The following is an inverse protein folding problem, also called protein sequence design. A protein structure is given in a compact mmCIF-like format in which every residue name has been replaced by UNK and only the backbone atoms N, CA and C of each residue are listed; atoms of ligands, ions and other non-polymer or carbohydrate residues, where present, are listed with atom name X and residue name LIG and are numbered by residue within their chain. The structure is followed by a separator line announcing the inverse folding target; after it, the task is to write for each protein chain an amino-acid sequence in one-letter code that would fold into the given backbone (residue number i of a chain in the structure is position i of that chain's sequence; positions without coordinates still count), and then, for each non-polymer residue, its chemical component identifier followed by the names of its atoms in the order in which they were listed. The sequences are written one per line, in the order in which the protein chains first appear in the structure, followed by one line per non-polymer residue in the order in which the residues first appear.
data_IF_848518718298
#
_entry.id   IF_848518718298
#
_cell.length_a   1.000
_cell.length_b   1.000
_cell.length_c   1.000
_cell.angle_alpha   90.00
_cell.angle_beta   90.00
_cell.angle_gamma   90.00
#
_symmetry.space_group_name_H-M   'P 1'
#
loop_
_entity.id
_entity.type
_entity.pdbx_description
1 polymer ?
#
# COMPACT_ATOMS: atom_id res chain seq x y z
N UNK A 1 -49.04 -15.19 -82.64
CA UNK A 1 -48.85 -16.46 -83.19
C UNK A 1 -47.80 -16.73 -83.30
N UNK A 2 -47.39 -18.04 -83.36
CA UNK A 2 -46.25 -19.02 -83.45
C UNK A 2 -45.48 -19.54 -81.93
N UNK A 3 -45.87 -20.08 -80.99
CA UNK A 3 -45.49 -21.85 -80.97
C UNK A 3 -44.12 -21.81 -80.39
N UNK A 4 -43.72 -22.29 -78.76
CA UNK A 4 -43.90 -23.99 -78.64
C UNK A 4 -43.38 -23.98 -77.44
N UNK A 5 -43.77 -24.50 -76.47
CA UNK A 5 -42.79 -26.67 -75.99
C UNK A 5 -42.52 -26.28 -74.60
N UNK A 6 -42.81 -26.88 -73.79
CA UNK A 6 -42.10 -28.00 -72.92
C UNK A 6 -40.81 -28.56 -73.17
N UNK A 7 -40.10 -29.43 -72.64
CA UNK A 7 -40.14 -29.66 -71.06
C UNK A 7 -39.06 -30.11 -69.91
N UNK A 8 -38.96 -30.38 -68.78
CA UNK A 8 -37.90 -30.88 -67.68
C UNK A 8 -37.35 -31.32 -67.82
N UNK A 9 -36.47 -31.26 -66.85
CA UNK A 9 -35.61 -32.43 -65.89
C UNK A 9 -34.32 -31.55 -64.71
N UNK A 10 -34.77 -32.91 -63.96
CA UNK A 10 -32.98 -33.29 -63.37
C UNK A 10 -33.24 -32.20 -61.50
N UNK A 11 -33.63 -33.03 -60.68
CA UNK A 11 -33.21 -33.07 -59.25
C UNK A 11 -31.41 -33.02 -59.31
N UNK A 12 -30.96 -31.88 -58.46
CA UNK A 12 -29.64 -32.43 -57.52
C UNK A 12 -29.71 -31.86 -55.81
N UNK A 13 -29.81 -32.83 -55.25
CA UNK A 13 -30.32 -32.08 -53.86
C UNK A 13 -28.77 -31.97 -53.19
N UNK A 14 -28.42 -30.97 -52.96
CA UNK A 14 -26.70 -30.85 -51.98
C UNK A 14 -26.87 -31.10 -50.97
N UNK A 15 -26.45 -31.90 -50.16
CA UNK A 15 -26.42 -31.85 -48.79
C UNK A 15 -25.09 -31.43 -48.65
N UNK A 16 -25.18 -30.01 -48.11
CA UNK A 16 -24.17 -28.94 -47.06
C UNK A 16 -24.01 -29.96 -46.13
N UNK A 17 -22.78 -31.03 -46.32
CA UNK A 17 -22.61 -31.22 -44.73
C UNK A 17 -21.66 -30.17 -43.90
N UNK A 18 -22.26 -29.96 -42.40
CA UNK A 18 -21.99 -28.77 -41.97
C UNK A 18 -21.03 -29.60 -40.87
N UNK A 19 -19.91 -29.73 -41.28
CA UNK A 19 -18.64 -29.82 -40.38
C UNK A 19 -18.64 -28.75 -38.99
N UNK A 20 -19.61 -29.21 -37.91
CA UNK A 20 -19.11 -28.68 -36.79
C UNK A 20 -17.71 -28.63 -36.30
N UNK A 21 -17.12 -27.62 -36.88
CA UNK A 21 -15.78 -27.04 -35.79
C UNK A 21 -16.52 -27.41 -34.15
N UNK A 22 -16.09 -28.06 -33.19
CA UNK A 22 -16.07 -27.65 -32.10
C UNK A 22 -14.58 -27.39 -32.13
N UNK A 23 -14.88 -25.88 -31.48
CA UNK A 23 -13.43 -25.56 -30.80
C UNK A 23 -13.72 -25.63 -29.43
N UNK A 24 -12.68 -27.30 -29.00
CA UNK A 24 -12.17 -27.40 -27.87
C UNK A 24 -11.58 -25.85 -27.24
N UNK A 25 -12.49 -25.37 -26.64
CA UNK A 25 -11.80 -24.82 -25.46
C UNK A 25 -10.85 -25.79 -24.50
N UNK A 26 -9.23 -25.97 -24.99
CA UNK A 26 -8.44 -26.59 -24.02
C UNK A 26 -8.70 -25.73 -22.69
N UNK A 27 -9.36 -26.24 -21.97
CA UNK A 27 -9.20 -25.94 -20.09
C UNK A 27 -8.14 -25.40 -20.15
N UNK A 28 -8.16 -23.82 -20.01
CA UNK A 28 -6.71 -23.60 -19.48
C UNK A 28 -6.16 -24.92 -18.28
N UNK A 29 -4.96 -25.12 -18.62
CA UNK A 29 -4.35 -26.25 -17.95
C UNK A 29 -3.70 -25.38 -16.79
N UNK A 30 -3.95 -25.47 -15.28
CA UNK A 30 -3.89 -24.77 -14.40
C UNK A 30 -4.68 -23.18 -14.19
N UNK A 31 -5.49 -22.84 -14.02
CA UNK A 31 -5.52 -21.75 -13.51
C UNK A 31 -5.83 -22.66 -12.11
N UNK A 32 -3.65 -22.12 -11.66
CA UNK A 32 -3.18 -22.33 -10.01
C UNK A 32 -3.97 -21.96 -8.88
N UNK A 33 -4.48 -22.23 -8.05
CA UNK A 33 -5.43 -21.70 -7.06
C UNK A 33 -4.39 -20.68 -6.72
N UNK A 34 -5.05 -19.45 -6.71
CA UNK A 34 -4.52 -18.74 -5.94
C UNK A 34 -4.63 -17.99 -4.68
N UNK A 35 -4.36 -19.43 -3.87
CA UNK A 35 -4.79 -19.68 -2.26
C UNK A 35 -4.21 -18.71 -1.24
N UNK A 36 -3.04 -19.21 -1.18
CA UNK A 36 -1.97 -18.59 -0.19
C UNK A 36 -1.77 -20.20 0.51
N UNK A 37 -2.37 -21.15 -0.44
CA UNK A 37 -1.88 -22.83 0.33
C UNK A 37 -0.41 -22.66 0.05
N UNK A 38 0.43 -23.80 1.48
CA UNK A 38 1.59 -24.13 1.47
C UNK A 38 2.21 -24.24 0.28
N UNK A 39 3.21 -24.18 -0.17
CA UNK A 39 3.90 -24.86 -1.82
C UNK A 39 5.47 -25.12 -1.13
N UNK A 40 6.02 -26.14 -1.54
CA UNK A 40 7.50 -26.38 -1.78
C UNK A 40 8.10 -24.84 -2.44
N UNK A 41 9.47 -24.54 -2.23
CA UNK A 41 10.16 -23.69 -3.22
C UNK A 41 9.96 -24.08 -4.39
N UNK A 42 10.39 -25.11 -4.78
CA UNK A 42 10.66 -25.57 -6.30
C UNK A 42 9.41 -25.36 -6.95
N UNK A 43 8.04 -26.04 -6.00
CA UNK A 43 7.14 -25.84 -7.09
C UNK A 43 6.49 -24.47 -8.00
N UNK A 44 7.59 -23.27 -7.15
CA UNK A 44 7.41 -22.36 -7.78
C UNK A 44 8.47 -21.67 -8.50
N UNK A 45 9.18 -22.37 -8.90
CA UNK A 45 10.22 -21.98 -9.44
C UNK A 45 11.78 -21.24 -8.28
N UNK A 46 11.64 -21.50 -6.97
CA UNK A 46 12.51 -21.00 -6.40
C UNK A 46 13.62 -22.09 -5.59
N UNK A 47 14.53 -21.79 -5.09
CA UNK A 47 15.35 -22.79 -4.46
C UNK A 47 15.57 -22.60 -3.38
N UNK A 48 15.15 -24.10 -2.92
CA UNK A 48 15.78 -24.36 -1.32
C UNK A 48 16.73 -23.76 -0.92
N UNK A 49 17.43 -23.68 -0.94
CA UNK A 49 18.95 -23.24 -0.55
C UNK A 49 18.76 -22.11 -0.79
N UNK A 50 18.18 -21.14 -1.66
CA UNK A 50 17.97 -19.79 -1.78
C UNK A 50 16.97 -19.24 -0.51
N UNK A 51 15.67 -20.25 -0.65
CA UNK A 51 14.93 -19.99 0.61
C UNK A 51 15.50 -19.77 1.99
N UNK A 52 16.33 -21.12 2.14
CA UNK A 52 17.20 -21.01 3.53
C UNK A 52 17.99 -20.38 3.51
N UNK A 53 18.47 -19.67 2.50
CA UNK A 53 19.34 -18.26 2.79
C UNK A 53 18.68 -16.88 3.47
N UNK A 54 17.50 -16.71 2.93
CA UNK A 54 16.33 -15.68 2.98
C UNK A 54 16.17 -15.99 4.57
N UNK A 55 15.94 -17.62 5.11
CA UNK A 55 15.54 -17.12 6.43
C UNK A 55 16.47 -16.90 7.69
N UNK A 56 17.91 -17.67 7.20
CA UNK A 56 18.83 -17.63 7.77
C UNK A 56 19.80 -15.92 7.85
N UNK A 57 19.38 -14.95 6.56
CA UNK A 57 19.81 -14.04 6.68
C UNK A 57 18.65 -13.26 7.98
N UNK A 58 16.92 -13.55 7.98
CA UNK A 58 16.42 -13.10 9.01
C UNK A 58 16.72 -13.54 10.32
N UNK A 59 16.58 -14.80 10.25
CA UNK A 59 17.21 -14.86 11.79
C UNK A 59 18.76 -14.15 12.46
N UNK A 60 19.35 -14.30 11.70
CA UNK A 60 20.83 -13.56 11.93
C UNK A 60 20.55 -12.68 12.51
N UNK A 61 19.66 -11.61 12.72
CA UNK A 61 19.53 -10.38 12.59
C UNK A 61 18.93 -10.30 13.88
N UNK A 62 18.46 -11.16 14.72
CA UNK A 62 17.81 -11.43 15.82
C UNK A 62 18.63 -12.04 16.55
N UNK A 63 19.65 -13.23 15.95
CA UNK A 63 20.47 -13.51 16.82
C UNK A 63 21.70 -13.01 17.15
N UNK A 64 22.33 -12.02 16.17
CA UNK A 64 23.06 -10.53 16.67
C UNK A 64 22.39 -9.37 17.82
N UNK A 65 21.23 -9.24 17.92
CA UNK A 65 21.04 -8.92 18.66
C UNK A 65 20.47 -6.87 17.97
N UNK A 66 20.25 -7.10 16.76
CA UNK A 66 19.75 -6.03 15.66
C UNK A 66 18.79 -5.66 15.83
N UNK A 67 17.73 -6.90 16.01
CA UNK A 67 16.29 -7.08 16.15
C UNK A 67 15.92 -7.54 17.23
N UNK A 68 14.86 -7.15 17.94
CA UNK A 68 13.91 -7.69 18.85
C UNK A 68 13.04 -9.17 18.22
N UNK A 69 12.59 -9.23 17.57
CA UNK A 69 12.13 -10.12 16.34
C UNK A 69 11.68 -9.33 15.46
N UNK A 70 11.21 -10.68 14.40
CA UNK A 70 11.34 -10.28 12.60
C UNK A 70 9.73 -11.72 12.30
N UNK A 71 9.53 -10.83 11.71
CA UNK A 71 8.11 -12.14 11.09
C UNK A 71 8.34 -11.95 9.45
N UNK A 72 8.50 -12.64 8.48
CA UNK A 72 8.92 -13.06 7.49
C UNK A 72 7.58 -13.55 6.57
N UNK A 73 7.16 -13.39 5.08
CA UNK A 73 6.41 -14.42 4.16
C UNK A 73 6.94 -13.68 3.00
N UNK A 74 7.01 -15.06 2.10
CA UNK A 74 7.19 -14.79 0.90
C UNK A 74 6.10 -15.90 0.17
N UNK A 75 4.97 -14.69 -0.84
CA UNK A 75 4.54 -15.86 -1.90
C UNK A 75 4.58 -15.75 -3.12
N UNK A 76 5.10 -16.41 -4.29
CA UNK A 76 5.12 -16.56 -5.80
C UNK A 76 3.93 -17.71 -6.25
N UNK A 77 3.45 -17.57 -6.99
CA UNK A 77 2.49 -17.88 -8.39
C UNK A 77 1.16 -18.13 -7.12
N UNK A 78 0.87 -16.97 -6.10
CA UNK A 78 0.08 -16.99 -5.46
C UNK A 78 0.20 -18.03 -4.19
N UNK A 79 1.01 -18.55 -3.78
CA UNK A 79 1.08 -19.67 -2.91
C UNK A 79 2.30 -19.07 -2.07
N UNK A 80 2.34 -19.89 -0.84
CA UNK A 80 2.84 -19.39 0.52
C UNK A 80 3.84 -20.33 0.44
N UNK A 81 5.14 -19.97 0.11
CA UNK A 81 6.19 -20.58 -0.24
C UNK A 81 7.49 -20.67 1.53
N UNK A 82 7.77 -19.28 1.99
CA UNK A 82 8.12 -18.34 3.40
C UNK A 82 7.11 -18.41 4.16
N UNK A 83 7.19 -18.62 5.47
CA UNK A 83 6.35 -17.55 6.19
C UNK A 83 7.40 -18.13 7.95
N UNK A 84 8.36 -17.08 8.52
CA UNK A 84 9.11 -17.79 9.73
C UNK A 84 8.94 -16.56 10.45
N UNK A 85 9.00 -17.02 11.20
CA UNK A 85 9.16 -15.89 12.77
C UNK A 85 9.97 -16.32 13.77
N UNK A 86 11.47 -15.39 14.24
CA UNK A 86 12.44 -15.08 14.72
C UNK A 86 12.51 -14.09 16.05
N UNK A 87 13.22 -14.39 17.32
CA UNK A 87 12.89 -13.59 18.29
C UNK A 87 11.61 -13.33 19.13
N UNK A 88 11.29 -11.89 19.60
CA UNK A 88 10.31 -11.84 20.57
C UNK A 88 9.48 -10.97 20.39
N UNK A 89 8.18 -10.59 20.37
CA UNK A 89 7.58 -9.35 20.29
C UNK A 89 7.61 -8.62 21.57
N UNK A 90 8.05 -9.07 22.84
CA UNK A 90 8.37 -8.55 23.65
C UNK A 90 9.52 -9.01 24.41
N UNK A 91 11.05 -8.81 24.54
CA UNK A 91 11.98 -8.59 25.35
C UNK A 91 12.15 -9.13 26.75
N UNK A 92 11.15 -8.31 27.36
CA UNK A 92 11.19 -7.98 28.59
C UNK A 92 10.06 -9.31 29.15
N UNK A 93 9.62 -9.57 28.63
CA UNK A 93 7.95 -10.53 28.90
C UNK A 93 8.64 -11.98 28.42
N UNK A 94 10.13 -12.16 27.75
CA UNK A 94 10.31 -12.97 26.83
C UNK A 94 9.36 -13.80 25.85
N UNK A 95 8.16 -12.87 25.42
CA UNK A 95 7.63 -13.46 24.63
C UNK A 95 7.15 -13.21 23.00
N UNK A 96 7.68 -14.98 22.58
CA UNK A 96 8.03 -14.94 20.84
C UNK A 96 7.06 -13.75 20.72
N UNK A 97 7.95 -13.74 19.22
CA UNK A 97 7.05 -13.37 18.21
C UNK A 97 6.20 -14.40 17.16
N UNK A 98 5.27 -14.33 16.61
CA UNK A 98 4.46 -15.41 15.96
C UNK A 98 3.72 -14.61 14.68
N UNK A 99 3.58 -15.48 13.71
CA UNK A 99 2.51 -15.30 12.72
C UNK A 99 1.51 -14.55 13.22
N UNK A 100 0.37 -14.27 14.46
CA UNK A 100 -0.36 -14.08 14.76
C UNK A 100 -0.38 -12.63 15.76
N UNK A 101 1.36 -12.22 16.26
CA UNK A 101 1.50 -10.77 16.53
C UNK A 101 0.83 -10.01 15.49
N UNK A 102 0.75 -9.08 16.31
CA UNK A 102 0.14 -7.36 15.64
C UNK A 102 0.77 -6.36 15.81
N UNK A 103 1.03 -5.79 14.54
CA UNK A 103 2.46 -4.56 14.09
C UNK A 103 1.68 -3.61 14.46
N UNK A 104 2.33 -2.46 14.75
CA UNK A 104 1.69 -1.04 14.13
C UNK A 104 2.27 -0.74 12.97
N UNK A 105 1.64 -0.66 11.91
CA UNK A 105 1.76 -1.00 10.25
C UNK A 105 2.57 0.34 9.67
N UNK A 106 1.98 1.17 10.23
CA UNK A 106 2.43 2.82 10.25
C UNK A 106 2.31 2.87 8.05
N UNK A 107 2.66 3.59 8.01
CA UNK A 107 2.94 4.02 6.50
C UNK A 107 2.49 2.79 5.26
N UNK A 108 1.84 1.99 5.90
CA UNK A 108 1.71 0.75 5.07
C UNK A 108 -0.12 0.53 5.36
N UNK A 109 -0.48 1.56 5.94
CA UNK A 109 -2.09 1.73 5.97
C UNK A 109 -2.58 2.74 4.69
N UNK A 110 -1.33 3.47 4.07
CA UNK A 110 -1.56 4.03 2.98
C UNK A 110 -2.14 3.43 1.39
N UNK A 111 -1.66 2.19 1.05
CA UNK A 111 -1.98 1.59 0.48
C UNK A 111 -3.70 0.68 0.45
N UNK A 112 -3.93 0.82 1.68
CA UNK A 112 -5.28 0.81 2.21
C UNK A 112 -6.03 1.57 1.63
N UNK A 113 -5.97 2.20 2.60
CA UNK A 113 -6.71 4.03 2.17
C UNK A 113 -6.68 4.13 0.26
N UNK A 114 -5.94 3.92 0.05
CA UNK A 114 -5.81 4.11 -1.43
C UNK A 114 -6.50 3.35 -2.48
N UNK A 115 -6.74 1.81 -1.65
CA UNK A 115 -8.02 0.59 -1.96
C UNK A 115 -9.38 1.62 -1.94
N UNK A 116 -9.57 1.98 -0.90
CA UNK A 116 -10.96 2.90 -0.33
C UNK A 116 -11.34 3.85 -1.27
N UNK A 117 -10.16 4.82 -1.29
CA UNK A 117 -10.61 5.49 -2.15
C UNK A 117 -10.89 4.92 -3.92
N UNK A 118 -10.23 3.89 -4.32
CA UNK A 118 -10.32 3.59 -5.54
C UNK A 118 -11.59 2.84 -5.71
N UNK A 119 -12.56 2.32 -4.90
CA UNK A 119 -13.82 1.52 -4.96
C UNK A 119 -14.55 2.68 -4.88
N UNK A 120 -14.42 3.90 -4.11
CA UNK A 120 -14.89 5.10 -4.24
C UNK A 120 -15.51 6.05 -5.71
N UNK A 121 -14.30 5.76 -6.52
CA UNK A 121 -13.78 5.84 -7.94
C UNK A 121 -14.40 5.02 -9.01
N UNK A 122 -14.61 3.74 -8.66
CA UNK A 122 -15.33 2.75 -9.01
C UNK A 122 -16.81 2.94 -9.44
N UNK A 123 -17.34 3.31 -8.28
CA UNK A 123 -18.57 3.64 -7.88
C UNK A 123 -18.97 5.46 -8.65
N UNK A 124 -18.03 5.48 -8.92
CA UNK A 124 -18.51 7.07 -9.76
C UNK A 124 -18.78 8.09 -8.57
N UNK A 125 -18.03 8.35 -7.35
CA UNK A 125 -18.30 8.96 -6.48
C UNK A 125 -17.38 10.66 -6.57
N UNK A 126 -16.00 10.81 -7.38
CA UNK A 126 -15.68 11.08 -7.84
C UNK A 126 -14.73 10.86 -9.21
N UNK A 127 -14.18 11.90 -9.61
CA UNK A 127 -12.85 11.72 -10.67
C UNK A 127 -11.83 11.92 -10.62
N UNK A 128 -10.33 11.42 -10.53
CA UNK A 128 -9.33 11.71 -10.14
C UNK A 128 -8.79 13.44 -10.28
N UNK A 129 -9.12 13.63 -11.79
CA UNK A 129 -8.83 15.29 -12.01
C UNK A 129 -9.67 16.64 -10.90
N UNK A 130 -11.00 15.51 -10.44
CA UNK A 130 -11.64 16.77 -9.35
C UNK A 130 -10.64 17.39 -8.55
N UNK A 131 -11.13 18.53 -7.77
CA UNK A 131 -10.74 19.41 -7.40
C UNK A 131 -11.12 18.67 -5.55
N UNK A 132 -10.06 18.63 -4.86
CA UNK A 132 -10.43 18.49 -3.32
C UNK A 132 -11.65 18.95 -2.55
N UNK A 133 -11.50 20.51 -3.13
CA UNK A 133 -12.54 21.42 -2.58
C UNK A 133 -14.19 21.36 -3.06
N UNK A 134 -14.11 20.26 -3.99
CA UNK A 134 -15.68 20.08 -4.68
C UNK A 134 -15.89 18.95 -3.47
N UNK A 135 -15.43 18.51 -2.67
CA UNK A 135 -16.05 17.57 -1.79
C UNK A 135 -15.84 18.15 -0.07
N UNK A 136 -14.42 18.68 -0.22
CA UNK A 136 -14.15 19.53 1.16
C UNK A 136 -13.78 21.07 0.54
N UNK A 137 -14.99 21.52 0.94
CA UNK A 137 -14.86 23.06 0.68
C UNK A 137 -13.70 24.16 1.26
N UNK A 138 -13.38 23.37 2.40
CA UNK A 138 -12.42 24.36 3.65
C UNK A 138 -11.43 24.43 2.98
N UNK A 139 -10.76 23.50 1.62
CA UNK A 139 -9.27 23.37 1.07
C UNK A 139 -9.82 24.23 -0.34
N UNK A 140 -10.68 25.32 -0.37
CA UNK A 140 -10.68 25.86 -1.28
C UNK A 140 -9.88 26.58 -0.99
N UNK A 141 -9.33 27.48 -2.45
CA UNK A 141 -8.13 28.91 -2.47
C UNK A 141 -7.38 28.96 -1.75
N UNK A 142 -6.61 27.80 -0.95
CA UNK A 142 -5.47 27.83 0.04
C UNK A 142 -4.37 28.26 -1.29
N UNK A 143 -3.93 29.08 -0.42
CA UNK A 143 -2.18 30.15 -0.74
C UNK A 143 -1.72 28.83 -0.93
N UNK A 144 -0.24 29.43 -1.25
CA UNK A 144 0.70 28.75 -1.75
C UNK A 144 2.02 29.15 -1.27
N UNK A 145 2.71 28.75 -0.15
CA UNK A 145 4.33 29.62 0.22
C UNK A 145 4.96 29.96 -0.97
N UNK A 146 5.89 30.65 -0.89
CA UNK A 146 7.09 30.98 -2.12
C UNK A 146 8.38 31.33 -1.33
N UNK A 147 8.31 31.80 -0.62
CA UNK A 147 9.87 31.70 1.09
C UNK A 147 9.02 32.10 2.18
N UNK A 148 10.04 31.85 2.90
CA UNK A 148 10.11 32.10 4.70
C UNK A 148 9.33 33.91 4.56
N UNK A 149 8.74 34.27 5.70
CA UNK A 149 8.13 35.91 6.13
C UNK A 149 8.70 36.24 7.04
N UNK A 150 8.22 37.20 7.59
CA UNK A 150 8.66 37.60 9.02
C UNK A 150 7.46 37.31 9.71
N UNK A 151 8.01 37.20 11.04
CA UNK A 151 6.76 36.51 12.09
C UNK A 151 6.79 34.94 12.15
N UNK A 152 7.54 34.04 11.32
CA UNK A 152 6.67 32.69 11.35
C UNK A 152 5.72 33.07 10.47
N UNK A 153 5.30 33.39 9.57
CA UNK A 153 4.05 33.76 8.56
C UNK A 153 5.20 33.82 7.21
N UNK A 154 4.91 32.32 6.25
CA UNK A 154 5.36 32.94 4.95
C UNK A 154 4.98 33.85 3.73
N UNK A 155 5.77 34.62 2.98
CA UNK A 155 5.16 35.01 2.07
C UNK A 155 4.55 34.12 0.70
N UNK A 156 3.08 34.67 0.54
CA UNK A 156 2.40 33.49 0.04
C UNK A 156 1.89 33.88 -1.13
N UNK A 157 1.57 33.50 -2.57
CA UNK A 157 0.78 33.59 -3.68
C UNK A 157 -0.54 32.58 -3.95
N UNK A 158 -1.45 32.92 -4.98
CA UNK A 158 -2.49 31.95 -5.40
C UNK A 158 -1.92 30.82 -6.01
N UNK A 159 -2.23 30.09 -5.38
CA UNK A 159 -2.41 28.29 -6.01
C UNK A 159 -2.56 28.59 -7.02
N UNK A 160 -1.97 28.06 -8.67
CA UNK A 160 -2.44 27.78 -9.81
C UNK A 160 -3.42 27.46 -10.52
N UNK A 161 -3.78 26.50 -9.58
CA UNK A 161 -5.06 25.48 -9.74
C UNK A 161 -5.64 25.14 -8.28
N UNK A 162 -6.55 24.67 -8.10
CA UNK A 162 -6.90 23.45 -6.86
C UNK A 162 -6.21 22.39 -6.66
N UNK A 163 -5.98 21.97 -5.74
CA UNK A 163 -5.21 20.61 -4.91
C UNK A 163 -6.31 19.48 -5.62
N UNK A 164 -6.14 18.72 -6.94
CA UNK A 164 -6.82 17.22 -7.24
C UNK A 164 -6.67 16.06 -6.62
N UNK A 165 -7.43 15.30 -6.49
CA UNK A 165 -7.89 14.41 -6.16
C UNK A 165 -6.57 13.45 -6.61
N UNK A 166 -6.08 13.17 -7.44
CA UNK A 166 -4.97 12.66 -8.14
C UNK A 166 -3.65 13.22 -7.56
N UNK A 167 -3.51 14.76 -7.46
CA UNK A 167 -2.18 15.20 -6.50
C UNK A 167 -2.58 14.33 -5.42
N UNK A 168 -3.40 14.55 -4.44
CA UNK A 168 -3.73 14.05 -3.21
C UNK A 168 -3.39 12.93 -3.24
N UNK A 169 -3.55 12.00 -4.28
CA UNK A 169 -3.30 10.40 -3.85
C UNK A 169 -1.58 10.27 -4.64
N UNK A 170 -0.93 10.94 -4.70
CA UNK A 170 0.69 10.79 -5.37
C UNK A 170 1.21 11.79 -4.45
N UNK A 171 0.80 12.45 -3.40
CA UNK A 171 1.48 13.47 -2.48
C UNK A 171 2.33 14.37 -3.54
N UNK A 172 1.47 15.15 -4.22
CA UNK A 172 1.97 15.79 -4.86
C UNK A 172 0.82 17.13 -5.08
N UNK A 173 -0.30 17.10 -4.13
CA UNK A 173 -1.06 18.27 -3.98
C UNK A 173 -0.66 19.59 -3.35
N UNK A 174 0.36 19.74 -2.94
CA UNK A 174 1.09 20.50 -2.18
C UNK A 174 1.23 20.35 -0.34
N UNK A 175 0.49 19.36 0.07
CA UNK A 175 0.81 19.52 1.42
C UNK A 175 1.89 18.98 1.71
N UNK A 176 2.28 19.22 3.02
CA UNK A 176 3.41 18.51 4.00
C UNK A 176 3.26 18.07 5.32
N UNK A 177 4.04 16.78 5.37
CA UNK A 177 4.36 16.43 7.12
C UNK A 177 4.13 17.36 8.13
N UNK A 178 4.94 18.51 7.76
CA UNK A 178 5.55 19.61 9.27
C UNK A 178 7.20 18.66 9.50
N UNK A 179 7.61 17.83 8.93
CA UNK A 179 8.97 17.07 9.41
C UNK A 179 9.81 17.27 8.29
N UNK A 180 9.67 17.59 7.13
CA UNK A 180 10.65 16.99 6.47
C UNK A 180 11.43 17.87 5.64
N UNK A 181 10.21 19.36 5.06
CA UNK A 181 11.35 20.60 5.04
C UNK A 181 12.00 21.52 5.05
N UNK A 182 11.56 22.13 6.80
CA UNK A 182 11.88 22.56 7.73
C UNK A 182 11.60 24.07 7.53
N UNK A 183 10.07 24.37 6.68
CA UNK A 183 9.84 25.66 6.49
C UNK A 183 8.99 25.72 7.20
N UNK A 184 8.58 27.29 6.91
CA UNK A 184 7.49 28.22 7.68
C UNK A 184 6.23 27.14 7.78
N UNK A 185 5.89 26.62 6.74
CA UNK A 185 4.62 25.99 6.78
C UNK A 185 4.75 24.96 7.20
N UNK A 186 6.17 24.23 7.52
CA UNK A 186 6.05 22.86 8.62
C UNK A 186 6.09 23.22 9.74
N UNK A 187 6.07 24.34 10.27
CA UNK A 187 6.33 24.96 11.66
C UNK A 187 4.93 25.14 12.02
N UNK A 188 4.20 25.35 11.29
CA UNK A 188 2.82 26.02 11.24
C UNK A 188 1.96 24.48 11.45
N UNK A 189 2.52 23.40 10.53
CA UNK A 189 1.61 22.37 11.16
C UNK A 189 2.12 21.35 12.59
N UNK A 190 3.51 22.01 12.78
CA UNK A 190 3.90 21.33 14.18
C UNK A 190 2.76 22.41 15.25
N UNK A 191 2.34 23.45 15.19
CA UNK A 191 2.24 24.08 15.84
C UNK A 191 0.57 24.36 16.06
N UNK A 192 -0.23 23.93 14.75
CA UNK A 192 -1.38 23.79 15.06
C UNK A 192 -1.84 22.28 15.61
N UNK A 193 -0.62 21.13 15.50
CA UNK A 193 -1.05 19.74 15.79
C UNK A 193 -2.05 19.08 14.66
N UNK A 194 -1.48 19.18 13.19
CA UNK A 194 -2.12 18.88 12.63
C UNK A 194 -2.90 17.24 12.41
N UNK A 195 -2.09 16.43 13.31
CA UNK A 195 -2.31 15.16 13.61
C UNK A 195 -2.59 14.87 14.84
N UNK A 196 -3.39 15.43 15.50
CA UNK A 196 -4.18 15.35 16.12
C UNK A 196 -4.64 13.92 17.31
N UNK A 197 -4.42 13.30 17.84
CA UNK A 197 -4.78 11.59 17.84
C UNK A 197 -6.27 12.05 18.90
N UNK A 198 -6.31 13.27 19.10
CA UNK A 198 -7.57 13.61 20.65
C UNK A 198 -8.83 14.25 19.61
N UNK A 199 -8.41 14.64 18.19
CA UNK A 199 -9.52 15.20 17.25
C UNK A 199 -9.77 14.24 16.30
N UNK A 200 -10.35 14.98 15.38
CA UNK A 200 -10.85 14.17 14.30
C UNK A 200 -10.34 14.24 13.05
N UNK A 201 -10.55 13.67 12.16
CA UNK A 201 -10.12 13.84 10.72
C UNK A 201 -10.79 15.61 10.12
N UNK A 202 -12.11 15.63 10.76
CA UNK A 202 -12.44 17.18 10.14
C UNK A 202 -11.83 18.38 10.54
N UNK A 203 -11.23 17.71 12.55
CA UNK A 203 -10.28 19.26 13.02
C UNK A 203 -9.61 19.19 12.14
N UNK A 204 -8.81 18.03 11.57
CA UNK A 204 -7.71 18.38 11.08
C UNK A 204 -7.76 19.10 9.29
N UNK A 205 -8.82 18.86 8.95
CA UNK A 205 -9.29 19.99 7.82
C UNK A 205 -9.32 21.58 8.22
N UNK A 206 -9.95 21.21 9.23
CA UNK A 206 -10.20 22.86 9.69
C UNK A 206 -8.88 23.34 9.99
N UNK A 207 -8.03 22.50 10.24
CA UNK A 207 -6.56 23.10 10.79
C UNK A 207 -6.27 23.55 9.72
N UNK A 208 -5.90 22.55 8.44
CA UNK A 208 -5.13 22.74 7.27
C UNK A 208 -5.79 23.97 6.36
N UNK A 209 -7.33 24.05 6.69
CA UNK A 209 -7.82 25.35 5.56
C UNK A 209 -6.68 26.56 6.61
N UNK A 210 -6.34 26.80 7.30
CA UNK A 210 -5.59 28.32 7.80
C UNK A 210 -4.16 28.26 7.20
N UNK A 211 -3.29 26.94 6.82
CA UNK A 211 -2.21 27.10 6.55
C UNK A 211 -2.27 27.04 5.25
N UNK A 212 -1.07 27.61 4.40
CA UNK A 212 -0.84 27.70 3.01
C UNK A 212 0.21 26.39 2.75
N UNK A 213 -0.39 25.79 1.20
CA UNK A 213 0.28 24.83 1.11
C UNK A 213 1.71 24.94 0.89
N UNK A 214 2.87 23.92 0.72
CA UNK A 214 4.39 24.01 1.14
C UNK A 214 4.53 24.21 -0.48
N UNK A 215 3.91 24.10 -1.67
CA UNK A 215 4.41 24.39 -2.76
C UNK A 215 2.97 24.38 -4.05
N UNK A 216 3.24 25.07 -4.91
CA UNK A 216 2.13 24.99 -5.76
C UNK A 216 1.50 22.80 -6.19
N UNK A 217 0.63 22.85 -6.26
CA UNK A 217 -0.05 21.76 -6.85
C UNK A 217 0.40 21.32 -7.90
N UNK A 218 0.77 19.73 -7.95
CA UNK A 218 1.39 19.63 -9.58
C UNK A 218 2.37 19.72 -9.98
N UNK A 219 3.16 20.20 -8.91
CA UNK A 219 4.93 20.85 -9.37
C UNK A 219 6.21 19.95 -8.81
N UNK A 220 5.29 19.26 -7.82
CA UNK A 220 6.87 18.45 -6.95
C UNK A 220 6.06 17.23 -5.82
N UNK A 221 6.67 16.27 -6.04
CA UNK A 221 6.35 15.31 -4.71
C UNK A 221 6.90 15.29 -3.72
N UNK A 222 6.11 15.55 -2.84
CA UNK A 222 6.42 15.74 -1.08
C UNK A 222 5.48 15.09 -0.17
N UNK A 223 6.11 14.21 0.58
CA UNK A 223 5.44 12.97 1.30
C UNK A 223 4.96 14.23 2.41
N UNK A 224 3.54 13.61 2.77
CA UNK A 224 2.22 14.44 3.47
C UNK A 224 0.97 13.94 3.89
N UNK A 225 0.61 14.91 4.80
CA UNK A 225 -0.87 14.36 5.56
C UNK A 225 -1.88 14.15 4.35
N UNK A 226 -1.46 13.79 3.13
CA UNK A 226 -2.41 13.87 1.93
C UNK A 226 -3.03 12.59 2.31
N UNK A 227 -2.71 11.65 2.67
CA UNK A 227 -3.37 10.38 2.80
C UNK A 227 -4.63 10.50 3.90
N UNK A 228 -4.24 10.96 4.86
CA UNK A 228 -5.39 11.52 5.86
C UNK A 228 -6.36 12.21 5.39
N UNK A 229 -6.06 13.03 4.85
CA UNK A 229 -7.05 13.80 4.01
C UNK A 229 -8.04 13.12 3.25
N UNK A 230 -7.31 11.52 2.40
CA UNK A 230 -7.69 10.79 1.73
C UNK A 230 -8.75 10.21 2.70
N UNK A 231 -8.51 10.24 3.71
CA UNK A 231 -9.64 9.35 5.05
C UNK A 231 -10.97 9.80 5.03
N UNK A 232 -10.53 11.33 5.33
CA UNK A 232 -12.04 12.46 5.15
C UNK A 232 -12.62 12.30 3.88
N UNK A 233 -12.17 12.25 2.88
CA UNK A 233 -12.78 12.16 1.65
C UNK A 233 -13.63 10.91 1.22
N UNK A 234 -13.23 10.07 1.73
CA UNK A 234 -13.87 8.72 2.64
C UNK A 234 -15.03 8.97 3.13
N UNK A 235 -15.38 9.83 4.48
CA UNK A 235 -16.14 9.85 4.84
C UNK A 235 -16.76 10.63 4.37
N UNK A 236 -16.82 11.85 3.47
CA UNK A 236 -17.71 12.25 3.12
C UNK A 236 -18.19 12.04 1.52
N UNK A 237 -17.73 10.78 0.71
CA UNK A 237 -17.81 10.09 0.06
C UNK A 237 -18.80 9.11 -0.24
N UNK A 238 -18.56 8.48 0.88
CA UNK A 238 -19.35 7.11 1.17
C UNK A 238 -20.45 7.42 2.05
N UNK A 239 -20.43 8.72 3.02
CA UNK A 239 -21.58 8.62 4.49
C UNK A 239 -20.97 8.31 5.56
N UNK A 240 -20.27 7.90 5.43
CA UNK A 240 -19.67 6.41 6.49
C UNK A 240 -18.57 7.16 7.37
N UNK A 241 -18.35 6.53 8.93
CA UNK A 241 -16.83 6.63 9.15
C UNK A 241 -16.16 6.07 8.10
N UNK A 242 -14.87 6.64 8.49
CA UNK A 242 -13.62 5.89 7.59
C UNK A 242 -12.82 4.72 8.21
N UNK A 243 -12.68 4.44 9.48
CA UNK A 243 -12.69 3.18 10.36
C UNK A 243 -13.75 2.33 9.99
N UNK A 244 -15.02 2.42 10.33
CA UNK A 244 -15.76 1.56 9.46
C UNK A 244 -16.08 1.55 7.92
N UNK A 245 -15.65 1.97 7.14
CA UNK A 245 -15.74 1.61 5.68
C UNK A 245 -14.46 0.99 5.43
N UNK A 246 -13.61 1.39 6.31
CA UNK A 246 -12.36 0.01 6.11
C UNK A 246 -12.62 -1.06 6.70
N UNK A 247 -13.39 -1.14 7.60
CA UNK A 247 -14.11 -2.83 8.24
C UNK A 247 -14.38 -3.27 7.41
N UNK A 248 -16.03 -2.48 6.95
CA UNK A 248 -17.11 -3.37 6.48
C UNK A 248 -16.68 -3.43 5.11
N UNK A 249 -15.88 -2.84 3.98
CA UNK A 249 -15.71 -3.15 2.85
C UNK A 249 -14.37 -3.65 2.63
N UNK A 250 -13.31 -3.58 3.40
CA UNK A 250 -12.10 -4.01 3.11
C UNK A 250 -11.66 -5.10 4.03
N UNK A 251 -11.15 -5.00 5.13
CA UNK A 251 -10.84 -5.82 5.93
C UNK A 251 -11.52 -7.31 6.31
N UNK A 252 -13.48 -7.05 6.92
CA UNK A 252 -14.33 -8.50 6.77
C UNK A 252 -14.35 -9.45 5.40
N UNK A 253 -14.81 -8.39 4.46
CA UNK A 253 -14.16 -9.23 2.96
C UNK A 253 -12.97 -10.41 2.71
N UNK A 254 -12.16 -9.71 3.39
CA UNK A 254 -10.83 -10.12 2.92
C UNK A 254 -9.92 -11.15 3.89
N UNK A 255 -11.07 -10.95 5.49
CA UNK A 255 -11.31 -11.61 6.49
C UNK A 255 -9.43 -11.65 7.09
N UNK A 256 -9.41 -9.96 7.21
CA UNK A 256 -7.94 -9.48 8.16
C UNK A 256 -8.56 -8.83 9.31
N UNK A 257 -9.20 -10.16 10.43
CA UNK A 257 -9.74 -9.82 11.67
C UNK A 257 -8.91 -9.23 12.64
N UNK A 258 -7.27 -8.96 12.73
CA UNK A 258 -6.74 -8.45 13.45
C UNK A 258 -5.97 -7.51 12.61
N UNK A 259 -6.68 -6.50 11.61
CA UNK A 259 -6.28 -5.31 11.52
C UNK A 259 -7.25 -4.39 11.66
N UNK A 260 -6.73 -3.10 12.37
CA UNK A 260 -7.38 -1.99 12.59
C UNK A 260 -7.04 -1.13 13.22
N UNK A 261 -7.50 0.80 13.60
CA UNK A 261 -7.06 1.72 14.10
C UNK A 261 -7.08 1.41 15.85
N UNK A 262 -7.09 -0.08 16.34
CA UNK A 262 -6.66 -0.21 17.86
C UNK A 262 -6.51 -1.34 17.83
N UNK A 263 -6.20 -1.73 19.43
CA UNK A 263 -5.92 -3.70 19.34
C UNK A 263 -7.03 -3.97 20.56
N UNK A 264 -8.26 -4.20 20.57
CA UNK A 264 -9.25 -5.10 21.03
C UNK A 264 -8.28 -5.54 22.54
N UNK A 265 -8.84 -5.36 23.85
CA UNK A 265 -8.38 -5.71 24.72
C UNK A 265 -7.86 -7.37 25.08
N UNK A 266 -8.84 -8.34 24.30
CA UNK A 266 -8.85 -9.72 24.49
C UNK A 266 -7.40 -10.13 23.40
N UNK A 267 -7.30 -8.77 22.73
CA UNK A 267 -5.79 -9.13 21.61
C UNK A 267 -4.51 -8.54 21.88
N UNK A 268 -4.38 -7.80 23.09
CA UNK A 268 -3.59 -6.70 23.22
C UNK A 268 -2.29 -7.57 23.95
N UNK A 269 -2.18 -8.84 24.24
CA UNK A 269 -1.28 -9.67 24.52
C UNK A 269 -0.28 -10.64 23.23
N UNK A 270 -1.03 -10.06 21.86
CA UNK A 270 -0.56 -10.27 20.79
C UNK A 270 0.19 -9.33 20.52
N UNK A 271 0.34 -7.83 20.74
CA UNK A 271 0.85 -6.77 20.28
C UNK A 271 1.94 -6.80 20.60
N UNK A 272 2.78 -6.01 19.36
CA UNK A 272 4.55 -6.38 19.54
C UNK A 272 4.74 -5.20 20.38
N UNK A 273 6.08 -5.02 21.00
CA UNK A 273 6.69 -3.74 21.64
C UNK A 273 7.82 -3.03 20.86
N UNK A 274 7.76 -2.13 20.65
CA UNK A 274 8.74 -1.04 19.89
C UNK A 274 9.97 -0.91 20.08
N UNK A 275 11.06 -0.91 19.71
CA UNK A 275 12.23 -0.89 20.19
C UNK A 275 13.29 0.15 19.33
N UNK A 276 14.20 0.29 19.57
CA UNK A 276 15.30 1.21 19.12
C UNK A 276 16.61 0.67 19.63
N UNK A 277 17.64 0.84 19.06
CA UNK A 277 19.48 0.86 19.32
C UNK A 277 19.48 1.55 20.80
N UNK A 278 19.76 0.76 21.84
CA UNK A 278 20.42 1.66 22.73
C UNK A 278 21.71 1.45 23.52
N UNK A 279 22.25 2.06 23.81
CA UNK A 279 23.92 1.59 24.83
C UNK A 279 24.16 0.21 24.80
N UNK A 280 23.20 -0.74 25.24
CA UNK A 280 23.68 -1.82 26.00
C UNK A 280 22.48 -2.91 25.16
N UNK A 281 22.48 -2.80 23.93
CA UNK A 281 21.80 -3.51 22.72
C UNK A 281 20.08 -2.78 22.79
N UNK A 282 19.15 -3.57 22.70
CA UNK A 282 17.98 -2.87 22.36
C UNK A 282 16.83 -2.30 23.72
N UNK A 283 16.07 -1.26 23.02
CA UNK A 283 15.31 -0.57 24.60
C UNK A 283 13.98 -0.47 23.91
N UNK A 284 13.32 -0.48 24.67
CA UNK A 284 11.85 0.13 24.37
C UNK A 284 11.19 1.41 24.70
N UNK A 285 11.42 2.15 23.87
CA UNK A 285 11.53 3.86 24.23
C UNK A 285 9.75 4.09 25.05
N UNK A 286 10.00 4.84 25.87
CA UNK A 286 9.33 5.34 26.84
C UNK A 286 8.85 6.84 26.31
N UNK A 287 8.30 7.18 24.97
CA UNK A 287 8.35 8.54 24.32
C UNK A 287 7.30 8.41 23.80
N UNK A 288 6.14 7.65 24.11
CA UNK A 288 4.95 7.41 23.16
C UNK A 288 4.71 7.39 22.06
N UNK A 289 5.65 7.70 21.33
CA UNK A 289 6.13 7.23 19.83
C UNK A 289 5.23 6.14 19.24
N UNK A 290 4.50 6.18 18.71
CA UNK A 290 3.68 5.04 17.81
C UNK A 290 2.47 4.67 18.48
N UNK A 291 2.31 5.63 19.61
CA UNK A 291 1.08 5.29 20.16
C UNK A 291 0.59 3.81 20.99
N UNK A 292 -0.06 3.90 21.99
CA UNK A 292 -0.53 2.62 22.80
C UNK A 292 -1.35 1.91 21.87
N UNK A 293 -2.32 2.04 20.65
CA UNK A 293 -3.11 1.19 19.83
C UNK A 293 -4.64 1.18 20.87
N UNK A 294 -4.48 1.28 22.22
CA UNK A 294 -5.16 0.15 23.19
C UNK A 294 -6.78 0.63 23.42
N UNK A 295 -7.16 2.14 22.59
CA UNK A 295 -8.76 2.22 22.52
C UNK A 295 -9.35 2.57 20.84
N UNK A 296 -10.13 2.76 20.98
CA UNK A 296 -10.58 2.93 19.88
C UNK A 296 -10.37 4.70 19.78
N UNK A 297 -10.43 4.71 18.41
CA UNK A 297 -9.50 6.07 18.38
C UNK A 297 -10.43 7.21 17.59
N UNK A 298 -10.68 8.84 17.86
CA UNK A 298 -11.40 9.70 16.90
C UNK A 298 -10.58 10.15 15.75
N UNK A 299 -9.48 10.06 15.77
CA UNK A 299 -8.55 9.98 14.46
C UNK A 299 -8.24 9.35 13.85
N UNK A 300 -8.85 8.47 13.08
CA UNK A 300 -8.33 7.45 11.86
C UNK A 300 -7.42 7.87 10.86
N UNK A 301 -6.03 7.85 11.64
CA UNK A 301 -4.96 8.54 10.57
C UNK A 301 -5.13 7.17 9.28
N UNK A 302 -5.76 7.84 8.09
CA UNK A 302 -5.39 7.11 6.73
C UNK A 302 -3.72 6.97 6.56
N UNK A 303 -3.01 7.89 6.98
CA UNK A 303 -1.71 7.72 6.79
C UNK A 303 -0.65 6.89 7.21
N UNK A 304 -1.25 6.82 8.79
CA UNK A 304 -0.35 5.86 9.57
C UNK A 304 -0.82 5.15 10.94
N UNK A 305 -2.76 5.20 11.06
CA UNK A 305 -3.11 4.56 11.67
C UNK A 305 -3.19 3.45 12.26
N UNK A 306 -2.91 2.16 11.50
CA UNK A 306 -2.99 0.87 11.36
C UNK A 306 -2.22 -0.04 12.27
N UNK A 307 -2.63 -0.88 12.86
CA UNK A 307 -2.49 -1.97 13.21
C UNK A 307 -2.85 -3.50 12.45
N UNK A 308 -1.60 -4.70 12.64
CA UNK A 308 -2.26 -5.43 11.69
C UNK A 308 -1.40 -6.65 11.83
N UNK A 309 -1.72 -8.00 11.96
CA UNK A 309 -0.62 -9.23 11.51
C UNK A 309 -0.22 -9.19 9.97
N UNK A 310 0.47 -10.17 9.78
CA UNK A 310 1.58 -10.85 8.43
C UNK A 310 0.20 -11.31 7.86
N UNK A 311 -0.05 -12.23 8.65
CA UNK A 311 -1.70 -13.04 7.64
C UNK A 311 -2.46 -11.94 6.86
N UNK A 312 -2.89 -11.07 7.89
CA UNK A 312 -3.92 -10.09 7.30
C UNK A 312 -3.79 -8.96 6.22
N UNK A 313 -2.30 -8.76 5.91
CA UNK A 313 -1.36 -7.91 5.33
C UNK A 313 -0.94 -8.71 3.90
N UNK A 314 -1.05 -10.21 4.32
CA UNK A 314 -0.51 -11.35 3.42
C UNK A 314 -1.98 -11.27 2.08
N UNK A 315 -2.95 -11.22 2.86
CA UNK A 315 -4.57 -11.38 2.11
C UNK A 315 -4.85 -9.70 1.55
N UNK A 316 -4.90 -9.13 1.88
CA UNK A 316 -4.69 -7.45 0.84
C UNK A 316 -3.59 -7.88 0.32
N UNK A 317 -2.35 -7.79 -0.02
CA UNK A 317 -1.27 -7.98 -0.85
C UNK A 317 -1.59 -8.87 -2.09
N UNK A 318 -1.78 -10.22 -1.63
CA UNK A 318 -2.56 -11.16 -2.90
C UNK A 318 -3.50 -10.22 -3.45
N UNK A 319 -4.40 -9.63 -2.80
CA UNK A 319 -5.89 -9.18 -3.78
C UNK A 319 -4.82 -8.09 -4.91
N UNK A 320 -4.42 -7.55 -4.70
CA UNK A 320 -3.74 -6.41 -5.36
C UNK A 320 -2.51 -7.38 -6.10
N UNK A 321 -1.59 -8.00 -5.68
CA UNK A 321 -1.36 -9.27 -6.70
C UNK A 321 -2.46 -9.94 -7.65
N UNK A 322 -3.30 -10.38 -7.62
CA UNK A 322 -4.08 -10.96 -8.38
C UNK A 322 -5.52 -9.76 -9.24
N UNK A 323 -5.21 -8.41 -9.33
CA UNK A 323 -5.40 -7.42 -9.74
C UNK A 323 -7.16 -7.27 -8.89
N UNK A 324 -7.11 -7.32 -7.87
CA UNK A 324 -7.93 -6.51 -6.93
C UNK A 324 -8.98 -7.90 -6.78
N UNK A 325 -8.77 -8.52 -6.46
CA UNK A 325 -9.56 -10.33 -6.37
C UNK A 325 -9.25 -11.16 -5.27
N UNK A 326 -9.48 -11.68 -4.28
CA UNK A 326 -8.88 -12.65 -3.50
C UNK A 326 -9.98 -13.60 -2.91
N UNK A 327 -9.30 -15.00 -3.21
CA UNK A 327 -10.34 -16.03 -2.76
C UNK A 327 -12.10 -15.77 -3.50
N UNK A 328 -12.65 -15.30 -4.42
CA UNK A 328 -14.05 -14.66 -5.12
C UNK A 328 -14.22 -13.81 -4.40
N UNK A 329 -13.26 -12.80 -3.70
CA UNK A 329 -13.93 -11.41 -2.99
C UNK A 329 -12.87 -10.40 -3.97
N UNK A 330 -13.84 -9.68 -4.83
CA UNK A 330 -13.08 -9.02 -5.39
C UNK A 330 -14.01 -7.35 -4.92
N UNK A 331 -12.63 -6.43 -4.55
CA UNK A 331 -12.97 -5.08 -3.96
C UNK A 331 -12.48 -4.58 -5.27
N UNK A 332 -11.45 -4.29 -6.17
CA UNK A 332 -11.25 -3.39 -6.93
C UNK A 332 -10.99 -4.60 -8.73
N UNK A 333 -11.43 -3.63 -9.94
CA UNK A 333 -11.18 -4.00 -10.83
C UNK A 333 -9.64 -3.93 -11.42
N UNK A 334 -9.34 -4.79 -12.49
CA UNK A 334 -8.04 -5.07 -12.78
C UNK A 334 -7.11 -3.58 -12.98
N UNK A 335 -8.39 -2.94 -14.42
CA UNK A 335 -8.00 -1.40 -14.75
C UNK A 335 -7.22 -0.50 -13.62
N UNK A 336 -8.47 -0.06 -11.75
CA UNK A 336 -8.18 0.33 -11.39
C UNK A 336 -6.67 -0.11 -10.49
N UNK A 337 -6.23 -0.95 -10.13
CA UNK A 337 -5.37 -2.06 -9.84
C UNK A 337 -4.37 -1.06 -10.25
N UNK A 338 -4.02 -1.52 -12.27
CA UNK A 338 -2.94 -0.78 -13.22
C UNK A 338 -2.95 0.55 -12.73
N UNK A 339 -3.52 1.25 -12.40
CA UNK A 339 -3.80 3.10 -11.98
C UNK A 339 -3.17 3.49 -11.23
N UNK A 340 -3.16 2.47 -10.08
CA UNK A 340 -2.61 2.68 -8.91
C UNK A 340 -1.36 2.65 -9.00
N UNK A 341 -0.89 1.76 -10.22
CA UNK A 341 0.58 1.66 -9.95
C UNK A 341 1.03 2.19 -11.20
N UNK A 342 0.09 2.77 -12.02
CA UNK A 342 0.80 4.05 -13.17
C UNK A 342 1.75 4.89 -12.49
N UNK A 343 2.66 5.83 -13.18
CA UNK A 343 3.54 6.75 -12.29
C UNK A 343 2.48 7.90 -12.64
N UNK A 344 2.42 9.20 -11.26
CA UNK A 344 1.76 10.16 -11.25
C UNK A 344 2.70 10.98 -10.77
N UNK A 345 3.44 10.90 -10.72
CA UNK A 345 4.69 11.96 -11.03
C UNK A 345 4.54 13.02 -11.66
N UNK A 346 5.07 14.25 -11.48
CA UNK A 346 5.17 15.80 -11.84
C UNK A 346 5.65 15.49 -13.36
N UNK A 347 5.44 16.12 -14.80
CA UNK A 347 6.23 16.12 -15.78
C UNK A 347 7.49 17.00 -15.56
N UNK A 348 8.72 16.23 -15.67
CA UNK A 348 10.11 16.83 -15.57
C UNK A 348 10.51 16.15 -13.83
N UNK A 349 9.67 15.44 -13.47
CA UNK A 349 10.26 14.66 -12.49
C UNK A 349 10.67 12.66 -12.60
N UNK A 350 11.66 12.07 -13.01
CA UNK A 350 11.63 11.03 -13.04
C UNK A 350 12.11 9.87 -12.25
N UNK A 351 12.23 10.44 -11.10
CA UNK A 351 12.39 9.68 -9.85
C UNK A 351 11.52 10.49 -8.76
N UNK A 352 11.52 9.68 -7.44
CA UNK A 352 11.15 10.75 -6.03
C UNK A 352 11.97 10.56 -5.60
N UNK A 353 12.59 12.17 -5.00
CA UNK A 353 13.67 12.49 -4.33
C UNK A 353 13.85 11.45 -2.96
N UNK A 354 15.50 10.99 -2.77
CA UNK A 354 15.20 10.06 -1.64
C UNK A 354 15.03 8.38 -2.23
N UNK A 355 14.70 8.19 -2.97
CA UNK A 355 14.18 7.10 -3.48
C UNK A 355 14.77 6.67 -4.81
N UNK A 356 16.18 6.42 -5.48
CA UNK A 356 16.69 6.39 -6.63
C UNK A 356 15.86 5.61 -7.30
N UNK A 357 15.76 5.42 -9.19
CA UNK A 357 15.04 4.48 -9.30
C UNK A 357 13.82 4.04 -8.88
N UNK A 358 12.80 5.52 -8.91
CA UNK A 358 11.52 4.88 -8.49
C UNK A 358 10.49 6.29 -8.41
N UNK A 359 9.43 5.60 -9.34
CA UNK A 359 8.37 6.93 -9.30
C UNK A 359 7.29 6.49 -8.26
N UNK A 360 6.51 7.24 -8.06
CA UNK A 360 4.88 7.00 -7.51
C UNK A 360 3.70 7.12 -8.22
N UNK A 361 2.79 5.76 -7.57
CA UNK A 361 1.63 5.57 -7.97
C UNK A 361 0.92 6.72 -7.48
N UNK A 362 -0.52 6.02 -7.03
CA UNK A 362 -1.42 6.22 -6.31
C UNK A 362 -1.50 5.65 -4.60
N UNK A 363 -0.38 6.54 -3.91
CA UNK A 363 -0.24 5.83 -2.58
C UNK A 363 1.35 4.58 -2.79
N UNK A 364 1.61 3.94 -3.76
CA UNK A 364 2.34 3.26 -3.97
C UNK A 364 3.88 3.91 -4.56
N UNK A 365 5.39 3.75 -4.15
CA UNK A 365 6.51 3.25 -5.10
C UNK A 365 6.08 2.33 -6.12
N UNK A 366 7.35 2.57 -7.33
CA UNK A 366 7.05 2.10 -8.35
C UNK A 366 8.27 1.44 -8.66
N UNK A 367 8.79 0.81 -8.84
CA UNK A 367 10.31 0.52 -9.37
C UNK A 367 10.45 0.93 -11.12
N UNK A 368 11.40 1.70 -11.38
CA UNK A 368 11.79 1.80 -12.79
C UNK A 368 13.15 1.49 -13.25
N UNK A 369 13.81 1.14 -11.98
CA UNK A 369 15.48 0.74 -12.03
C UNK A 369 15.49 -0.41 -11.10
N UNK A 370 15.41 -1.58 -12.30
CA UNK A 370 15.89 -2.98 -11.02
C UNK A 370 17.46 -3.00 -10.48
N UNK A 371 18.62 -2.19 -10.92
CA UNK A 371 19.91 -1.87 -10.67
C UNK A 371 20.06 -1.30 -9.20
N UNK A 372 18.97 -0.22 -9.37
CA UNK A 372 18.83 0.78 -8.54
C UNK A 372 18.08 0.44 -6.95
N UNK A 373 17.49 -1.19 -7.05
CA UNK A 373 16.74 -1.40 -6.06
C UNK A 373 16.79 -3.16 -5.82
N UNK A 374 18.16 -3.35 -5.78
CA UNK A 374 18.11 -4.68 -5.39
C UNK A 374 17.45 -6.09 -6.64
N UNK A 375 17.82 -5.42 -7.75
CA UNK A 375 17.16 -6.63 -8.79
C UNK A 375 15.82 -7.17 -8.33
N UNK A 376 14.89 -5.93 -7.98
CA UNK A 376 13.41 -5.76 -8.21
C UNK A 376 13.15 -5.64 -9.11
N UNK A 377 12.32 -6.22 -10.09
CA UNK A 377 12.30 -6.17 -11.38
C UNK A 377 11.05 -5.09 -11.49
N UNK A 378 11.06 -4.12 -12.87
CA UNK A 378 10.62 -2.81 -13.19
C UNK A 378 8.71 -3.03 -13.12
N UNK A 379 8.27 -2.23 -12.76
CA UNK A 379 6.80 -2.48 -12.26
C UNK A 379 6.77 -2.59 -11.26
N UNK A 380 7.26 -3.54 -10.53
CA UNK A 380 7.51 -3.88 -9.21
C UNK A 380 6.38 -2.58 -8.34
N UNK A 381 5.42 -2.88 -7.17
CA UNK A 381 5.21 -1.87 -6.54
C UNK A 381 5.17 -2.08 -5.27
N UNK A 382 5.48 -1.17 -4.05
CA UNK A 382 5.62 -1.21 -3.02
C UNK A 382 5.55 -0.41 -2.00
N UNK A 383 5.86 -0.31 -0.37
CA UNK A 383 5.79 0.69 0.28
C UNK A 383 6.24 -0.02 1.81
N UNK A 384 6.49 1.30 3.03
CA UNK A 384 6.89 0.67 4.23
C UNK A 384 6.79 1.57 4.98
N UNK A 385 6.28 1.14 6.35
CA UNK A 385 6.09 1.68 7.67
C UNK A 385 7.01 2.05 8.64
N UNK A 386 7.70 3.09 9.07
CA UNK A 386 8.35 4.00 9.63
C UNK A 386 8.63 2.89 11.07
N UNK A 387 8.02 2.29 11.76
CA UNK A 387 8.26 0.95 12.62
C UNK A 387 8.56 -0.20 12.13
N UNK A 388 9.42 -0.10 10.91
CA UNK A 388 9.71 -1.14 10.05
C UNK A 388 9.30 -2.26 9.23
N UNK A 389 8.32 -1.81 9.28
CA UNK A 389 7.61 -3.00 8.32
C UNK A 389 7.63 -2.79 6.97
N UNK A 390 7.16 -3.54 5.83
CA UNK A 390 7.93 -3.33 4.60
C UNK A 390 7.21 -4.74 3.87
N UNK A 391 7.02 -4.48 2.52
CA UNK A 391 6.08 -5.22 1.27
C UNK A 391 6.51 -4.64 -0.11
N UNK A 392 7.00 -5.64 -0.84
CA UNK A 392 6.25 -5.16 -2.46
C UNK A 392 5.43 -6.59 -3.09
N UNK A 393 5.52 -5.68 -3.86
CA UNK A 393 4.35 -6.65 -4.78
C UNK A 393 4.97 -6.67 -6.64
N UNK A 394 5.51 -7.42 -6.73
CA UNK A 394 5.91 -7.74 -8.46
C UNK A 394 4.89 -9.04 -9.01
N UNK A 395 4.39 -7.92 -10.18
CA UNK A 395 3.75 -8.67 -11.29
C UNK A 395 4.47 -9.39 -12.23
N UNK A 396 5.65 -9.04 -12.25
CA UNK A 396 7.05 -9.62 -13.59
C UNK A 396 6.72 -11.03 -12.83
N UNK A 397 7.52 -11.17 -11.63
CA UNK A 397 7.78 -12.31 -10.72
C UNK A 397 6.43 -13.29 -10.25
N UNK A 398 5.45 -12.87 -10.48
CA UNK A 398 4.48 -13.18 -9.44
C UNK A 398 4.47 -13.63 -8.37
N UNK A 399 4.64 -12.30 -7.40
CA UNK A 399 5.55 -12.42 -6.38
C UNK A 399 5.32 -11.35 -5.39
N UNK A 400 5.11 -11.76 -3.83
CA UNK A 400 4.80 -10.57 -2.82
C UNK A 400 5.48 -11.60 -2.12
N UNK A 401 6.50 -10.20 -0.99
CA UNK A 401 6.83 -10.39 -0.08
C UNK A 401 6.37 -9.15 1.35
N UNK A 402 6.64 -9.58 2.21
CA UNK A 402 6.00 -8.97 3.58
C UNK A 402 7.03 -9.45 4.69
N UNK A 403 7.69 -8.17 5.43
CA UNK A 403 8.77 -8.04 6.50
C UNK A 403 8.07 -7.70 7.60
N UNK A 404 7.70 -7.74 8.84
CA UNK A 404 7.22 -7.11 9.70
C UNK A 404 8.21 -6.99 10.92
N UNK A 405 9.25 -6.22 11.73
CA UNK A 405 9.14 -5.84 12.84
C UNK A 405 9.01 -4.56 13.70
N UNK A 406 9.56 -4.20 14.44
CA UNK A 406 8.86 -3.11 15.49
C UNK A 406 10.08 -2.40 15.74
N UNK A 407 11.04 -1.95 15.27
CA UNK A 407 12.28 -1.04 14.97
C UNK A 407 11.92 0.45 15.02
N UNK A 408 12.61 1.58 15.30
CA UNK A 408 12.45 2.58 15.19
C UNK A 408 14.27 2.91 14.36
N UNK A 409 14.69 2.13 14.10
CA UNK A 409 16.23 2.56 13.20
C UNK A 409 16.01 2.75 11.40
N UNK A 410 15.58 3.68 11.38
CA UNK A 410 15.10 3.49 9.53
C UNK A 410 16.16 3.59 8.79
N UNK A 411 17.61 3.40 9.26
CA UNK A 411 18.54 3.29 7.95
C UNK A 411 18.89 1.62 8.23
N UNK A 412 18.64 0.87 9.22
CA UNK A 412 18.63 -0.52 9.73
C UNK A 412 17.18 -0.73 8.80
N UNK A 413 16.31 -0.43 8.82
CA UNK A 413 15.08 -1.31 8.32
C UNK A 413 15.24 -0.84 6.77
N UNK A 414 15.87 -0.02 6.57
CA UNK A 414 16.31 -0.08 5.06
C UNK A 414 17.62 -0.81 5.04
N UNK A 415 18.29 -1.21 5.22
CA UNK A 415 19.21 -2.17 5.28
C UNK A 415 18.80 -3.83 5.11
N UNK A 416 17.65 -4.01 6.13
CA UNK A 416 16.99 -5.07 5.66
C UNK A 416 15.96 -5.41 4.82
N UNK A 417 15.04 -4.29 4.18
CA UNK A 417 14.66 -4.20 2.79
C UNK A 417 15.42 -4.59 2.06
N UNK A 418 16.58 -4.27 1.61
CA UNK A 418 17.63 -4.54 0.67
C UNK A 418 18.13 -6.16 1.20
N UNK A 419 18.42 -6.47 2.25
CA UNK A 419 18.43 -8.14 2.36
C UNK A 419 17.59 -8.69 2.07
N UNK A 420 16.57 -8.67 2.22
CA UNK A 420 15.72 -9.46 1.57
C UNK A 420 15.20 -9.53 0.33
N UNK A 421 15.47 -8.45 -0.48
CA UNK A 421 15.02 -8.48 -1.71
C UNK A 421 16.33 -9.16 -2.65
N UNK A 422 17.24 -8.81 -2.13
CA UNK A 422 19.01 -9.95 -2.91
C UNK A 422 19.06 -11.23 -2.57
N UNK A 423 17.82 -11.66 -1.15
CA UNK A 423 17.85 -12.94 -1.10
C UNK A 423 16.70 -13.75 -1.59
N UNK A 424 15.63 -12.71 -1.78
CA UNK A 424 14.66 -13.54 -2.84
C UNK A 424 14.76 -13.71 -4.03
N UNK A 425 15.01 -12.34 -4.62
CA UNK A 425 15.90 -13.03 -6.08
C UNK A 425 16.93 -13.35 -6.32
N UNK A 426 17.96 -13.33 -5.82
CA UNK A 426 19.14 -14.68 -5.76
C UNK A 426 18.43 -15.96 -5.39
N UNK A 427 17.00 -16.47 -5.41
CA UNK A 427 16.63 -17.54 -4.77
C UNK A 427 15.74 -17.98 -6.27
N UNK A 428 15.66 -16.74 -7.10
CA UNK A 428 14.72 -17.56 -8.22
C UNK A 428 15.67 -18.08 -9.10
N UNK A 429 15.33 -19.26 -9.70
CA UNK A 429 15.84 -20.77 -10.46
C UNK A 429 15.14 -20.63 -11.93
N UNK A 430 14.44 -20.00 -12.56
CA UNK A 430 13.55 -20.46 -13.94
C UNK A 430 14.14 -19.09 -14.93
#
# INVERSE_FOLDING_TARGET
MKTMSLPTRLARVLLLSSTLATLAFAPSLYAQDRDLSRASPEAVGLSADGISDLADAMRKEVDEGNLAGIVSALMRNGKLVHMDAYGYQSIEEQKPVSEDTIFRIFSMTKPVTSVAMMMLLEEGKFSLDDAVSQYIPELANLEVAIEDGPGGFPVTEPASHEMTIRELMSHTGGLTYGLFSRSQVDSQYVAANILDTEGTLQDMIDKLADIPLRQQPGTLWHYSVSVDVQGRLVEVLSGMPFDDFLQERIFEPLGMTDTGFYVPEDKRDRFATMYMSGANGLVAPNDGFGGDYVAPVTFPSGGGGLASTIGDYMRFTQMLANGGEFNGVRLLNEASVEAMRSNQLPAGMDEIPGYPGNQFGLNFALVTDPARNDGVSEGSYWWWGIGGTWFWIDPVEDLVFIGMIQNRNLGYARQLQGISKRMVYGAIED
#
